data_IF_637508423306
#
_entry.id   IF_637508423306
#
_cell.length_a   1.000
_cell.length_b   1.000
_cell.length_c   1.000
_cell.angle_alpha   90.00
_cell.angle_beta   90.00
_cell.angle_gamma   90.00
#
_symmetry.space_group_name_H-M   'P 1'
#
loop_
_entity.id
_entity.type
_entity.pdbx_description
1 polymer ?
#
# COMPACT_ATOMS: atom_id res chain seq x y z
N UNK A 1 10.61 11.47 0.80
CA UNK A 1 9.80 10.53 0.49
C UNK A 1 8.59 11.52 0.06
N UNK A 2 8.27 11.36 -0.77
CA UNK A 2 6.74 11.99 -1.19
C UNK A 2 5.76 10.89 -1.03
N UNK A 3 4.46 11.58 0.36
CA UNK A 3 3.49 10.96 0.18
C UNK A 3 2.28 11.73 -0.33
N UNK A 4 1.89 10.56 -1.88
CA UNK A 4 0.31 10.83 -1.93
C UNK A 4 -0.74 10.91 -1.28
N UNK A 5 -1.58 11.64 -0.60
CA UNK A 5 -2.79 11.81 -0.16
C UNK A 5 -3.88 11.32 -0.45
N UNK A 6 -4.35 10.17 -0.05
CA UNK A 6 -6.17 9.70 -1.02
C UNK A 6 -6.80 10.31 0.37
N UNK A 7 -6.51 11.72 1.05
CA UNK A 7 -7.77 12.14 1.45
C UNK A 7 -8.24 11.48 2.99
N UNK A 8 -7.17 10.75 3.61
CA UNK A 8 -7.13 9.82 4.61
C UNK A 8 -7.10 10.08 6.09
N UNK A 9 -7.15 9.81 7.02
CA UNK A 9 -6.97 10.13 8.17
C UNK A 9 -5.93 9.32 8.91
N UNK A 10 -5.43 8.59 8.15
CA UNK A 10 -4.44 8.00 8.50
C UNK A 10 -2.96 8.15 7.85
N UNK A 11 -3.12 8.88 6.86
CA UNK A 11 -2.01 9.61 6.34
C UNK A 11 -1.10 10.30 7.06
N UNK A 12 -1.30 10.96 8.02
CA UNK A 12 -0.54 11.35 8.79
C UNK A 12 0.30 10.83 9.94
N UNK A 13 -0.13 9.45 10.55
CA UNK A 13 0.23 8.63 10.84
C UNK A 13 1.48 7.94 10.39
N UNK A 14 1.20 7.58 9.24
CA UNK A 14 2.72 7.23 8.36
C UNK A 14 3.59 8.17 7.91
N UNK A 15 3.38 9.65 8.29
CA UNK A 15 4.34 11.00 8.04
C UNK A 15 4.85 10.35 9.15
N UNK A 16 4.16 10.50 10.66
CA UNK A 16 5.06 10.34 11.95
C UNK A 16 5.79 8.89 11.99
N UNK A 17 5.40 8.32 11.35
CA UNK A 17 6.39 6.72 11.40
C UNK A 17 7.24 6.78 10.63
N UNK A 18 7.21 7.75 9.55
CA UNK A 18 8.64 7.45 8.56
C UNK A 18 9.50 8.29 8.91
N UNK A 19 8.85 10.27 9.46
CA UNK A 19 9.53 10.67 10.44
C UNK A 19 10.17 10.33 11.50
N UNK A 20 9.60 9.34 12.59
CA UNK A 20 10.23 8.83 13.74
C UNK A 20 11.44 7.50 12.81
N UNK A 21 11.41 6.78 11.89
CA UNK A 21 12.61 6.25 11.20
C UNK A 21 13.66 6.97 10.42
N UNK A 22 13.48 8.76 11.03
CA UNK A 22 14.31 9.55 10.02
C UNK A 22 14.24 9.94 8.89
N UNK A 23 13.43 9.46 8.03
CA UNK A 23 12.68 10.12 6.75
C UNK A 23 12.15 11.61 6.37
N UNK A 24 12.51 12.31 5.94
CA UNK A 24 12.02 13.72 5.38
C UNK A 24 10.64 13.42 4.83
N UNK A 25 9.47 13.69 4.89
CA UNK A 25 8.21 13.53 3.99
C UNK A 25 7.82 14.76 3.48
N UNK A 26 7.16 14.92 2.03
CA UNK A 26 6.56 16.14 1.12
C UNK A 26 5.37 15.33 1.03
N UNK A 27 3.98 15.83 1.51
CA UNK A 27 2.54 15.69 1.63
C UNK A 27 1.98 16.03 0.86
N UNK A 28 1.04 15.21 -0.45
CA UNK A 28 0.34 16.29 -1.42
C UNK A 28 -1.07 15.46 -1.62
N UNK A 29 -1.78 15.90 -1.68
CA UNK A 29 -3.11 15.27 -1.76
C UNK A 29 -3.10 15.24 -3.53
N UNK A 30 -3.95 13.77 -3.38
CA UNK A 30 -4.22 12.98 -4.78
C UNK A 30 -4.33 13.94 -6.27
N UNK A 31 -4.94 15.13 -6.23
CA UNK A 31 -5.43 16.00 -7.19
C UNK A 31 -4.51 17.26 -6.88
N UNK A 32 -3.56 17.42 -6.22
CA UNK A 32 -2.98 18.98 -6.61
C UNK A 32 -2.03 19.26 -6.98
N UNK A 33 -1.11 17.94 -7.88
CA UNK A 33 0.09 18.04 -8.90
C UNK A 33 -0.20 17.04 -9.69
N UNK A 34 0.19 16.98 -10.64
CA UNK A 34 0.41 16.16 -11.68
C UNK A 34 1.14 15.39 -11.63
N UNK A 35 1.71 13.85 -12.37
CA UNK A 35 2.65 12.80 -12.18
C UNK A 35 3.72 13.55 -12.75
N UNK A 36 3.71 13.73 -13.80
CA UNK A 36 5.40 14.54 -14.22
C UNK A 36 6.31 15.11 -12.39
N UNK A 37 5.16 15.95 -12.35
CA UNK A 37 6.02 16.83 -10.84
C UNK A 37 6.55 16.01 -10.28
N UNK A 38 5.77 14.78 -9.90
CA UNK A 38 6.54 14.13 -9.30
C UNK A 38 8.51 13.70 -9.35
N UNK A 39 8.79 13.79 -10.60
CA UNK A 39 10.03 13.22 -10.91
C UNK A 39 10.73 14.85 -11.13
N UNK A 40 9.90 15.97 -11.07
CA UNK A 40 10.71 17.42 -10.85
C UNK A 40 11.11 17.39 -9.35
N UNK A 41 10.46 17.34 -8.23
CA UNK A 41 11.01 17.35 -6.89
C UNK A 41 12.03 16.29 -6.82
N UNK A 42 12.54 15.40 -7.30
CA UNK A 42 13.87 14.58 -7.11
C UNK A 42 13.63 13.64 -5.55
N UNK A 43 12.32 13.13 -5.64
CA UNK A 43 11.67 12.28 -4.08
C UNK A 43 12.32 10.90 -4.57
N UNK A 44 13.22 10.22 -3.49
CA UNK A 44 13.79 8.85 -3.43
C UNK A 44 12.95 7.61 -2.71
N UNK A 45 11.38 7.79 -2.86
CA UNK A 45 10.36 7.13 -2.84
C UNK A 45 8.87 7.93 -2.55
N UNK A 46 7.92 6.77 -3.49
CA UNK A 46 6.81 7.44 -3.40
C UNK A 46 5.99 6.79 -2.07
N UNK A 47 4.84 7.08 -1.49
CA UNK A 47 4.14 6.25 -0.74
C UNK A 47 2.84 6.97 -1.26
N UNK A 48 1.93 5.86 -1.21
CA UNK A 48 0.49 6.05 -1.72
C UNK A 48 -0.44 5.43 -0.34
N UNK A 49 -1.00 6.69 -0.01
CA UNK A 49 -1.69 6.11 1.26
C UNK A 49 -3.10 5.50 0.81
N UNK A 50 -3.63 5.22 2.61
CA UNK A 50 -4.94 4.49 2.30
C UNK A 50 -6.13 6.06 1.73
N UNK A 51 -7.17 5.61 1.76
CA UNK A 51 -8.03 6.61 1.55
C UNK A 51 -9.70 6.14 1.25
N UNK A 52 -10.22 6.74 1.02
CA UNK A 52 -12.06 6.18 0.63
C UNK A 52 -12.04 6.00 -0.90
N UNK A 53 -13.09 4.77 -0.94
CA UNK A 53 -13.87 4.97 -2.31
C UNK A 53 -13.25 3.64 -2.97
N UNK A 54 -12.88 3.61 -4.37
CA UNK A 54 -11.70 2.88 -5.00
C UNK A 54 -10.54 3.43 -5.51
N UNK A 55 -9.55 2.89 -6.47
CA UNK A 55 -8.62 3.30 -7.17
C UNK A 55 -9.07 4.13 -8.49
N UNK A 56 -10.48 4.08 -8.55
CA UNK A 56 -10.81 5.07 -9.78
C UNK A 56 -10.89 6.53 -9.25
N UNK A 57 -10.89 6.57 -7.80
CA UNK A 57 -11.53 7.51 -7.20
C UNK A 57 -9.96 8.09 -6.56
N UNK A 58 -8.97 7.95 -6.77
CA UNK A 58 -7.97 8.23 -5.45
C UNK A 58 -6.69 9.24 -6.51
N UNK A 59 -7.44 9.71 -7.55
CA UNK A 59 -6.78 10.64 -8.36
C UNK A 59 -5.36 10.26 -9.07
N UNK A 60 -4.01 10.96 -8.67
CA UNK A 60 -3.12 10.71 -9.51
C UNK A 60 -2.60 8.90 -9.20
N UNK A 61 -3.02 8.01 -8.15
CA UNK A 61 -2.31 7.25 -7.39
C UNK A 61 -1.74 6.00 -8.27
N UNK A 62 -3.28 5.80 -9.12
CA UNK A 62 -2.93 4.84 -10.60
C UNK A 62 -1.88 5.38 -11.58
N UNK A 63 -1.74 6.63 -11.86
CA UNK A 63 -0.75 6.95 -13.04
C UNK A 63 0.40 6.99 -12.51
N UNK A 64 0.80 7.63 -11.40
CA UNK A 64 1.79 7.80 -10.72
C UNK A 64 2.36 6.13 -10.25
N UNK A 65 2.01 5.08 -10.37
CA UNK A 65 2.44 4.24 -9.63
C UNK A 65 2.72 3.11 -11.34
N UNK A 66 1.90 3.88 -12.60
CA UNK A 66 2.23 3.19 -13.83
C UNK A 66 3.90 3.64 -13.79
N UNK A 67 3.63 5.11 -13.91
CA UNK A 67 4.59 5.99 -14.54
C UNK A 67 5.97 5.75 -13.85
N UNK A 68 5.74 5.80 -12.66
CA UNK A 68 7.40 5.98 -12.10
C UNK A 68 7.52 4.36 -11.12
N UNK A 69 6.81 3.33 -11.44
CA UNK A 69 7.04 1.99 -11.05
C UNK A 69 8.47 1.70 -12.21
N UNK A 70 9.65 1.31 -11.52
CA UNK A 70 10.76 0.87 -11.83
C UNK A 70 12.11 2.07 -11.81
N UNK A 71 11.24 3.11 -11.83
CA UNK A 71 12.39 4.09 -11.38
C UNK A 71 12.66 5.10 -10.20
N UNK A 72 11.23 4.73 -9.43
CA UNK A 72 11.47 5.18 -8.21
C UNK A 72 10.92 3.93 -7.07
N UNK A 73 11.19 3.61 -6.26
CA UNK A 73 10.48 2.85 -5.23
C UNK A 73 9.36 3.44 -4.37
N UNK A 74 8.06 2.25 -4.81
CA UNK A 74 6.86 2.43 -4.56
C UNK A 74 6.40 1.66 -3.14
N UNK A 75 5.66 2.14 -2.53
CA UNK A 75 4.83 1.61 -1.04
C UNK A 75 3.19 1.93 -1.57
N UNK A 76 2.55 0.96 -1.17
CA UNK A 76 1.04 1.34 -1.20
C UNK A 76 0.68 0.66 -0.09
N UNK A 77 -0.42 1.59 0.48
CA UNK A 77 -0.78 1.11 1.97
C UNK A 77 -2.53 1.66 1.74
N UNK A 78 -3.53 -0.04 1.75
CA UNK A 78 -4.26 0.12 1.71
C UNK A 78 -5.07 0.22 0.35
N UNK A 79 -5.96 1.98 0.05
CA UNK A 79 -6.35 2.17 -1.32
C UNK A 79 -5.16 2.00 -1.99
N UNK A 80 -3.68 2.60 -1.77
CA UNK A 80 -2.57 2.25 -2.64
C UNK A 80 -1.85 1.03 -2.77
N UNK A 81 -2.06 -0.03 -1.80
CA UNK A 81 -2.22 -1.49 -1.98
C UNK A 81 -3.13 -1.56 -3.51
N UNK A 82 -4.72 -1.59 -3.34
CA UNK A 82 -5.50 -1.69 -4.28
C UNK A 82 -5.19 -0.87 -5.28
N UNK A 83 -4.64 0.13 -5.77
CA UNK A 83 -3.91 1.30 -6.59
C UNK A 83 -2.90 0.40 -7.37
N UNK A 84 -1.94 -0.23 -7.01
CA UNK A 84 -0.91 -1.28 -7.58
C UNK A 84 -1.59 -2.34 -8.15
N UNK A 85 -2.58 -3.10 -7.44
CA UNK A 85 -3.18 -4.03 -8.13
C UNK A 85 -3.98 -4.06 -9.03
N UNK A 86 -4.45 -3.29 -9.31
CA UNK A 86 -5.32 -2.23 -10.30
C UNK A 86 -4.60 -1.55 -11.15
N UNK A 87 -3.37 -0.84 -11.21
CA UNK A 87 -2.37 -0.13 -12.09
C UNK A 87 -1.63 -1.65 -12.94
N UNK A 88 -1.49 -2.90 -12.63
CA UNK A 88 -0.73 -3.71 -13.05
C UNK A 88 -1.67 -5.08 -13.93
N UNK A 89 -2.87 -4.54 -13.67
CA UNK A 89 -4.11 -5.35 -14.39
C UNK A 89 -4.73 -6.40 -13.59
N UNK A 90 -4.53 -6.13 -12.38
CA UNK A 90 -5.55 -6.97 -11.02
C UNK A 90 -6.41 -6.49 -10.98
N UNK A 91 -7.87 -7.69 -10.21
CA UNK A 91 -9.37 -6.39 -10.51
C UNK A 91 -9.32 -6.28 -8.84
N UNK A 92 -10.31 -5.20 -8.33
CA UNK A 92 -10.69 -4.62 -7.08
C UNK A 92 -11.98 -5.17 -6.43
N UNK A 93 -11.91 -5.93 -5.81
CA UNK A 93 -13.47 -6.77 -5.91
C UNK A 93 -13.56 -6.54 -4.19
N UNK A 94 -15.10 -6.95 -3.79
CA UNK A 94 -14.87 -6.94 -2.17
C UNK A 94 -14.87 -8.13 -1.41
N UNK A 95 -13.97 -7.53 -0.73
CA UNK A 95 -13.32 -8.40 0.49
C UNK A 95 -14.33 -9.68 1.20
N UNK A 96 -14.05 -10.08 1.26
CA UNK A 96 -14.84 -11.49 2.01
C UNK A 96 -15.30 -11.33 3.43
N UNK A 97 -14.80 -10.04 3.64
CA UNK A 97 -15.50 -9.58 5.34
C UNK A 97 -15.32 -8.42 5.25
N UNK A 98 -15.86 -7.47 5.79
CA UNK A 98 -16.34 -5.87 6.03
C UNK A 98 -14.98 -5.50 7.14
N UNK A 99 -13.97 -5.39 6.71
CA UNK A 99 -13.63 -5.05 8.32
C UNK A 99 -13.22 -3.59 8.69
N UNK A 100 -13.50 -3.35 9.72
CA UNK A 100 -13.24 -1.99 10.41
C UNK A 100 -12.61 -1.94 11.35
N UNK A 101 -11.44 -1.53 11.69
CA UNK A 101 -10.42 -1.36 13.39
C UNK A 101 -10.61 -3.11 13.53
N UNK A 102 -10.66 -4.01 12.99
CA UNK A 102 -10.16 -5.63 13.26
C UNK A 102 -8.85 -5.92 13.08
N UNK A 103 -8.27 -6.93 14.30
CA UNK A 103 -7.14 -6.85 13.09
C UNK A 103 -7.16 -8.71 12.64
N UNK A 104 -6.11 -8.90 12.34
CA UNK A 104 -6.04 -10.55 11.42
C UNK A 104 -4.80 -10.78 11.64
N UNK A 105 -4.38 -12.04 11.44
CA UNK A 105 -3.12 -12.78 11.30
C UNK A 105 -2.80 -12.88 9.86
N UNK A 106 -1.34 -11.98 10.02
CA UNK A 106 -0.70 -12.14 8.30
C UNK A 106 0.21 -13.55 8.59
N UNK A 107 0.25 -13.94 7.39
CA UNK A 107 1.12 -14.77 6.75
C UNK A 107 1.64 -14.71 5.67
N UNK A 108 3.40 -14.52 5.65
CA UNK A 108 3.77 -13.76 4.96
C UNK A 108 5.24 -14.58 4.28
N UNK A 109 5.72 -14.37 2.94
CA UNK A 109 6.82 -14.77 2.62
C UNK A 109 7.64 -14.78 3.25
N UNK A 110 8.16 -13.77 4.47
CA UNK A 110 9.42 -13.76 4.62
C UNK A 110 10.43 -12.60 4.04
N UNK A 111 9.92 -12.16 3.21
CA UNK A 111 11.00 -11.39 2.23
C UNK A 111 10.85 -10.01 2.15
N UNK A 112 11.56 -9.52 1.94
CA UNK A 112 11.40 -7.68 1.28
C UNK A 112 11.22 -7.16 2.68
N UNK A 113 9.80 -6.41 2.38
CA UNK A 113 9.01 -5.86 3.49
C UNK A 113 8.82 -6.94 4.70
N UNK A 114 8.58 -7.92 4.75
CA UNK A 114 8.06 -9.03 5.71
C UNK A 114 9.59 -9.61 6.44
N UNK A 115 10.88 -9.48 5.58
CA UNK A 115 12.10 -9.87 6.47
C UNK A 115 12.47 -9.52 8.10
N UNK A 116 12.78 -10.79 8.52
CA UNK A 116 12.71 -10.54 9.96
C UNK A 116 11.49 -10.22 10.69
N UNK A 117 10.85 -10.31 10.34
CA UNK A 117 9.06 -10.26 11.29
C UNK A 117 8.86 -11.84 11.46
N UNK A 118 7.84 -11.45 12.87
CA UNK A 118 7.30 -12.56 12.83
C UNK A 118 6.21 -13.58 12.43
N UNK A 119 6.20 -14.46 11.82
CA UNK A 119 5.21 -15.26 10.65
C UNK A 119 4.36 -15.93 11.27
N UNK A 120 3.19 -15.91 11.72
CA UNK A 120 2.00 -14.95 11.56
C UNK A 120 2.70 -13.51 12.25
N UNK A 121 2.33 -12.57 11.96
CA UNK A 121 1.98 -11.27 13.37
C UNK A 121 0.68 -10.61 12.93
N UNK A 122 0.28 -9.49 13.47
CA UNK A 122 -1.28 -9.33 14.02
C UNK A 122 -1.34 -7.95 13.42
N UNK A 123 -2.39 -7.73 12.42
CA UNK A 123 -2.13 -6.35 11.89
C UNK A 123 -3.48 -6.11 11.58
N UNK A 124 -3.64 -4.79 11.81
CA UNK A 124 -5.40 -3.95 11.45
C UNK A 124 -5.47 -3.63 10.63
N UNK A 125 -6.83 -3.92 9.96
CA UNK A 125 -7.30 -3.85 8.65
C UNK A 125 -8.51 -2.54 8.80
N UNK A 126 -9.00 -1.85 7.55
CA UNK A 126 -9.71 -0.78 7.37
C UNK A 126 -10.48 -1.26 6.28
N UNK A 127 -10.46 -1.94 5.31
CA UNK A 127 -11.13 -1.64 3.89
C UNK A 127 -12.23 -2.87 4.30
N UNK A 128 -13.26 -2.57 3.21
CA UNK A 128 -14.52 -3.30 2.69
C UNK A 128 -13.92 -4.03 0.65
N UNK A 129 -12.79 -3.54 -0.11
CA UNK A 129 -12.48 -3.84 -1.01
C UNK A 129 -10.55 -5.04 -1.05
N UNK A 130 -10.87 -5.64 -1.69
CA UNK A 130 -9.50 -6.55 -1.27
C UNK A 130 -9.05 -6.23 -3.68
N UNK A 131 -8.06 -6.74 -3.65
CA UNK A 131 -7.22 -7.37 -4.91
C UNK A 131 -7.57 -9.11 -4.74
N UNK A 132 -8.02 -9.03 -5.85
CA UNK A 132 -8.71 -10.43 -6.31
C UNK A 132 -7.73 -11.17 -6.96
N UNK A 133 -7.77 -12.69 -6.15
CA UNK A 133 -6.64 -13.87 -6.34
C UNK A 133 -6.78 -14.03 -8.02
N UNK A 134 -8.11 -14.94 -8.36
CA UNK A 134 -8.79 -14.71 -9.85
C UNK A 134 -7.89 -14.03 -11.12
N UNK A 135 -7.49 -14.31 -11.42
CA UNK A 135 -7.02 -13.50 -12.64
C UNK A 135 -6.12 -12.81 -12.25
N UNK A 136 -4.98 -12.99 -11.25
CA UNK A 136 -4.23 -11.81 -11.16
C UNK A 136 -2.82 -12.24 -11.77
N UNK A 137 -1.97 -11.08 -12.18
CA UNK A 137 -1.48 -10.94 -13.41
C UNK A 137 0.13 -11.71 -12.92
N UNK A 138 0.70 -12.14 -14.13
CA UNK A 138 2.03 -12.74 -13.17
C UNK A 138 3.37 -11.71 -12.88
N UNK A 139 2.91 -10.68 -12.89
CA UNK A 139 3.60 -9.37 -12.85
C UNK A 139 3.64 -8.60 -11.28
N UNK A 140 2.51 -9.42 -10.53
CA UNK A 140 1.76 -9.04 -8.69
C UNK A 140 2.43 -10.41 -8.52
N UNK A 141 2.99 -10.45 -7.57
CA UNK A 141 3.82 -11.51 -6.34
C UNK A 141 2.77 -11.67 -5.19
N UNK A 142 2.12 -12.22 -5.14
CA UNK A 142 1.70 -12.19 -3.27
C UNK A 142 2.39 -12.68 -2.79
N UNK A 143 2.58 -11.62 -1.29
CA UNK A 143 3.64 -11.54 -0.54
C UNK A 143 2.85 -12.21 1.09
N UNK A 144 1.77 -11.20 1.36
CA UNK A 144 1.08 -11.96 2.11
C UNK A 144 -0.32 -12.67 1.92
N UNK A 145 -1.37 -13.11 2.81
CA UNK A 145 -2.46 -12.91 3.20
C UNK A 145 -3.22 -13.63 4.41
N UNK A 146 -4.58 -13.05 4.48
CA UNK A 146 -4.84 -13.48 5.66
C UNK A 146 -5.25 -15.36 6.07
N UNK A 147 -5.59 -16.18 7.05
CA UNK A 147 -6.04 -17.30 7.22
C UNK A 147 -7.47 -17.87 6.43
N UNK A 148 -8.35 -17.15 5.90
CA UNK A 148 -9.13 -17.08 4.85
C UNK A 148 -8.23 -16.91 3.53
N UNK A 149 -7.25 -16.71 3.38
CA UNK A 149 -6.30 -16.45 2.24
C UNK A 149 -6.75 -15.56 0.99
N UNK A 150 -7.26 -14.25 1.62
CA UNK A 150 -7.38 -12.39 0.91
C UNK A 150 -6.25 -12.30 1.02
N UNK A 151 -6.15 -11.99 -0.21
CA UNK A 151 -4.45 -11.14 -0.49
C UNK A 151 -4.76 -9.93 0.55
N UNK A 152 -3.32 -9.26 1.28
CA UNK A 152 -3.03 -8.58 2.07
C UNK A 152 -1.41 -8.02 1.46
N UNK A 153 -0.84 -8.23 1.01
CA UNK A 153 0.61 -8.09 0.42
C UNK A 153 0.71 -8.57 -0.90
N UNK A 154 1.26 -7.83 -1.56
CA UNK A 154 1.51 -7.72 -3.11
C UNK A 154 2.74 -7.07 -3.49
N UNK A 155 3.52 -7.73 -4.64
CA UNK A 155 4.65 -6.71 -4.88
C UNK A 155 4.87 -6.79 -6.69
N UNK A 156 5.56 -6.33 -6.96
CA UNK A 156 5.67 -6.25 -8.54
C UNK A 156 6.95 -7.30 -8.59
N UNK A 157 7.11 -8.19 -9.62
CA UNK A 157 7.83 -9.02 -9.62
C UNK A 157 9.33 -9.06 -10.33
N UNK A 158 9.54 -7.55 -10.48
CA UNK A 158 11.02 -7.14 -11.42
C UNK A 158 11.43 -5.33 -10.78
N UNK A 159 10.37 -4.40 -10.04
CA UNK A 159 10.63 -3.28 -9.70
C UNK A 159 10.06 -2.93 -8.29
N UNK A 160 10.54 -2.38 -7.32
CA UNK A 160 10.54 -1.96 -6.32
C UNK A 160 9.15 -1.45 -6.06
N UNK A 161 8.31 -2.04 -6.00
CA UNK A 161 6.71 -1.48 -5.91
C UNK A 161 6.27 -2.77 -4.58
N UNK A 162 5.93 -2.13 -3.96
CA UNK A 162 5.46 -2.76 -2.86
C UNK A 162 3.88 -2.62 -2.36
N UNK A 163 2.86 -3.47 -1.63
CA UNK A 163 1.61 -2.95 -1.72
C UNK A 163 1.12 -3.97 -0.14
N UNK A 164 0.76 -3.16 1.21
CA UNK A 164 -0.12 -3.76 2.11
C UNK A 164 -0.96 -3.65 2.52
N UNK A 165 -2.51 -4.04 2.49
CA UNK A 165 -3.81 -3.97 2.90
C UNK A 165 -4.35 -3.48 4.23
N UNK A 166 -3.40 -4.00 5.18
CA UNK A 166 -3.36 -3.50 6.03
C UNK A 166 -2.84 -2.44 6.34
N UNK A 167 -3.20 -1.58 7.86
CA UNK A 167 -2.58 -0.57 7.99
C UNK A 167 -1.58 -0.75 9.40
N UNK A 168 -0.17 -0.15 9.14
CA UNK A 168 0.99 -0.51 10.09
C UNK A 168 1.04 0.72 10.97
N UNK A 169 0.49 1.68 10.33
CA UNK A 169 0.75 3.21 11.35
C UNK A 169 -0.79 2.88 12.39
N UNK A 170 -1.82 1.92 12.26
CA UNK A 170 -2.34 1.63 13.48
C UNK A 170 -1.72 0.94 14.94
N UNK A 171 -2.41 1.61 15.73
CA UNK A 171 -1.68 1.20 17.33
C UNK A 171 -1.54 -0.02 17.47
N UNK A 172 -2.73 -0.60 17.10
CA UNK A 172 -3.02 -2.44 17.47
C UNK A 172 -2.00 -3.23 16.33
N UNK A 173 -1.35 -2.20 15.39
CA UNK A 173 -0.48 -3.46 14.37
C UNK A 173 0.84 -2.98 15.31
N UNK A 174 1.27 -4.40 15.56
CA UNK A 174 2.37 -4.26 17.05
C UNK A 174 4.09 -4.05 16.03
N UNK A 175 4.10 -4.38 14.92
CA UNK A 175 4.97 -4.43 14.14
C UNK A 175 5.03 -3.20 12.75
N UNK A 176 4.44 -2.45 12.95
CA UNK A 176 3.87 -1.47 11.83
C UNK A 176 5.09 -0.92 11.32
N UNK A 177 6.59 -0.04 12.41
CA UNK A 177 7.73 0.33 12.57
C UNK A 177 8.32 -0.57 11.35
N UNK A 178 8.48 -2.00 12.07
CA UNK A 178 9.61 -2.84 11.46
C UNK A 178 9.63 -2.92 9.88
#
# INVERSE_FOLDING_TARGET
>A
ILVIDNYDSFTYNLVQYLGELGAGSDVVRNDAIDVEEIGRRGVDAIVVSPGPCTPNEAGISVPAILRWSGLIPILGVCLGHQSIGQAFGGRVVHAKQLMHGKTSWIHHDGENLFAGLPNPFEATRYHSLAVAREGLPDTLVVTAQTDDGEIVGLRHSRHAVFGVQFHPASIPTVHGKD
#
